data_IF_437014790240
#
_entry.id   IF_437014790240
#
_cell.length_a   1.000
_cell.length_b   1.000
_cell.length_c   1.000
_cell.angle_alpha   90.00
_cell.angle_beta   90.00
_cell.angle_gamma   90.00
#
_symmetry.space_group_name_H-M   'P 1'
#
loop_
_entity.id
_entity.type
_entity.pdbx_description
1 polymer ?
#
# COMPACT_ATOMS: atom_id res chain seq x y z
N UNK A 1 16.04 15.48 -9.77
CA UNK A 1 16.08 14.48 -9.27
C UNK A 1 15.41 12.79 -9.73
N UNK A 2 15.78 12.14 -9.18
CA UNK A 2 15.80 10.87 -9.74
C UNK A 2 15.02 10.11 -8.93
N UNK A 3 14.07 8.84 -9.31
CA UNK A 3 13.62 8.23 -8.14
C UNK A 3 14.61 7.11 -7.54
N UNK A 4 14.76 6.83 -6.43
CA UNK A 4 15.86 5.91 -6.07
C UNK A 4 15.36 4.69 -6.03
N UNK A 5 14.66 4.50 -6.73
CA UNK A 5 14.09 3.14 -6.77
C UNK A 5 13.92 2.30 -8.52
N UNK A 6 13.96 3.35 -9.19
CA UNK A 6 14.13 2.63 -10.94
C UNK A 6 14.91 3.71 -11.74
N UNK A 7 15.72 4.55 -10.40
CA UNK A 7 16.87 6.15 -11.18
C UNK A 7 16.15 6.68 -12.27
N UNK A 8 14.57 6.62 -12.70
CA UNK A 8 14.04 7.21 -13.46
C UNK A 8 14.12 9.02 -13.14
N UNK A 9 14.52 9.64 -13.97
CA UNK A 9 14.56 11.24 -13.83
C UNK A 9 13.50 11.47 -13.93
N UNK A 10 12.35 12.18 -12.18
CA UNK A 10 11.44 13.11 -12.46
C UNK A 10 11.77 14.60 -13.09
N UNK A 11 9.90 14.73 -13.96
CA UNK A 11 10.14 15.18 -14.73
C UNK A 11 9.48 16.82 -13.94
N UNK A 12 9.82 18.01 -14.52
CA UNK A 12 9.32 19.37 -14.54
C UNK A 12 7.70 19.42 -14.02
N UNK A 13 6.61 18.57 -14.59
CA UNK A 13 4.93 18.17 -14.43
C UNK A 13 4.78 16.81 -13.38
N UNK A 14 5.74 16.27 -12.91
CA UNK A 14 5.55 15.30 -11.75
C UNK A 14 5.18 16.23 -10.71
N UNK A 15 3.51 16.97 -10.22
CA UNK A 15 3.42 17.69 -9.41
C UNK A 15 2.74 17.14 -8.27
N UNK A 16 2.98 15.81 -8.10
CA UNK A 16 2.68 15.07 -6.82
C UNK A 16 4.02 14.33 -5.98
N UNK A 17 4.97 15.12 -5.75
CA UNK A 17 6.13 14.32 -5.11
C UNK A 17 5.13 14.02 -3.96
N UNK A 18 5.24 12.02 -3.85
CA UNK A 18 5.03 11.60 -3.00
C UNK A 18 6.02 11.61 -1.69
N UNK A 19 6.38 12.69 -1.27
CA UNK A 19 6.72 12.39 0.14
C UNK A 19 5.85 11.84 1.57
N UNK A 20 5.86 10.66 1.80
CA UNK A 20 5.81 9.67 2.90
C UNK A 20 6.79 10.01 3.87
N UNK A 21 6.75 10.18 5.01
CA UNK A 21 7.00 10.26 6.29
C UNK A 21 8.49 9.87 6.33
N UNK A 22 9.14 9.94 5.34
CA UNK A 22 11.27 9.34 5.37
C UNK A 22 11.96 9.90 4.37
N UNK A 23 11.87 11.35 4.17
CA UNK A 23 12.88 11.83 3.60
C UNK A 23 13.57 11.32 2.09
N UNK A 24 12.64 10.27 1.12
CA UNK A 24 13.09 9.85 0.33
C UNK A 24 12.02 9.63 -0.97
N UNK A 25 12.82 10.47 -1.97
CA UNK A 25 11.82 10.42 -3.30
C UNK A 25 12.23 9.84 -4.16
N UNK A 26 10.40 9.08 -3.94
CA UNK A 26 10.28 7.59 -5.01
C UNK A 26 9.22 7.88 -6.10
N UNK A 27 9.19 7.39 -7.03
CA UNK A 27 8.20 7.74 -8.37
C UNK A 27 6.74 7.16 -7.83
N UNK A 28 5.81 8.03 -8.61
CA UNK A 28 4.83 7.27 -8.58
C UNK A 28 4.51 5.64 -8.73
N UNK A 29 4.72 4.81 -9.84
CA UNK A 29 4.71 3.52 -10.61
C UNK A 29 5.94 3.43 -9.38
N UNK A 30 6.63 3.25 -8.95
CA UNK A 30 7.44 2.90 -8.07
C UNK A 30 6.77 2.63 -6.33
N UNK A 31 5.80 4.02 -6.00
CA UNK A 31 5.13 4.31 -4.62
C UNK A 31 3.92 3.10 -4.94
N UNK A 32 3.75 2.26 -6.24
CA UNK A 32 2.55 1.55 -6.50
C UNK A 32 3.09 0.02 -6.39
N UNK A 33 4.80 0.07 -6.32
CA UNK A 33 4.89 -1.73 -6.52
C UNK A 33 4.93 -2.11 -5.26
N UNK A 34 5.01 -1.62 -4.05
CA UNK A 34 5.03 -1.97 -2.73
C UNK A 34 4.48 -0.95 -1.74
N UNK A 35 2.87 -1.25 -2.07
CA UNK A 35 2.10 -0.63 -1.01
C UNK A 35 2.03 -1.03 0.45
N UNK A 36 3.43 -0.57 1.22
CA UNK A 36 3.78 -0.91 3.00
C UNK A 36 2.74 -0.53 3.56
N UNK A 37 1.56 -0.69 4.23
CA UNK A 37 0.16 -0.78 4.88
C UNK A 37 0.53 -0.79 6.45
N UNK A 38 0.49 0.72 7.32
CA UNK A 38 0.95 0.55 8.49
C UNK A 38 -0.69 0.85 9.34
N UNK A 39 -0.45 0.08 10.57
CA UNK A 39 -2.17 0.34 10.90
C UNK A 39 -1.95 -0.11 12.23
N UNK A 40 -2.54 0.79 13.13
CA UNK A 40 -2.80 0.65 14.50
C UNK A 40 -3.52 -0.34 15.17
N UNK A 41 -3.26 -1.19 15.75
CA UNK A 41 -4.45 -2.24 16.53
C UNK A 41 -4.28 -2.05 17.84
N UNK A 42 -5.29 -1.91 18.93
CA UNK A 42 -5.50 -2.39 20.25
C UNK A 42 -5.99 -3.41 20.11
N UNK A 43 -6.07 -4.79 19.39
CA UNK A 43 -6.69 -5.64 20.28
C UNK A 43 -8.06 -5.89 20.50
N UNK A 44 -8.67 -4.84 20.39
CA UNK A 44 -10.50 -5.39 20.73
C UNK A 44 -11.28 -6.06 19.73
N UNK A 45 -10.62 -5.82 18.66
CA UNK A 45 -11.52 -6.65 17.31
C UNK A 45 -10.66 -7.77 16.90
N UNK A 46 -11.39 -8.60 16.08
CA UNK A 46 -10.79 -9.71 14.96
C UNK A 46 -9.88 -9.03 13.84
N UNK A 47 -8.98 -9.52 14.08
CA UNK A 47 -7.91 -8.40 13.52
C UNK A 47 -7.80 -8.68 12.19
N UNK A 48 -8.59 -9.50 11.64
CA UNK A 48 -8.98 -9.97 9.56
C UNK A 48 -9.85 -8.90 9.65
N UNK A 49 -11.06 -8.99 11.05
CA UNK A 49 -11.85 -8.24 10.22
C UNK A 49 -12.16 -6.67 10.57
N UNK A 50 -11.15 -6.29 10.99
CA UNK A 50 -10.09 -5.15 11.40
C UNK A 50 -9.48 -4.43 10.18
N UNK A 51 -8.32 -5.48 9.70
CA UNK A 51 -7.61 -5.09 8.68
C UNK A 51 -8.58 -4.84 7.04
N UNK A 52 -9.49 -6.14 6.80
CA UNK A 52 -10.78 -6.09 6.11
C UNK A 52 -11.59 -4.83 6.07
N UNK A 53 -11.43 -3.64 6.83
CA UNK A 53 -11.88 -2.26 6.80
C UNK A 53 -11.06 -1.49 6.75
N UNK A 54 -9.93 -1.38 7.48
CA UNK A 54 -8.54 -0.43 7.13
C UNK A 54 -7.72 -0.57 5.31
N UNK A 55 -7.75 -1.71 5.47
CA UNK A 55 -6.79 -2.31 3.77
C UNK A 55 -7.80 -1.26 2.54
N UNK A 56 -8.78 -1.43 2.49
CA UNK A 56 -9.53 -0.64 1.76
C UNK A 56 -9.80 0.86 1.15
N UNK A 57 -9.24 1.21 2.30
CA UNK A 57 -8.98 2.83 2.88
C UNK A 57 -7.77 3.38 2.83
N UNK A 58 -6.65 2.40 2.25
CA UNK A 58 -4.76 2.74 2.18
C UNK A 58 -4.25 2.33 0.86
N UNK A 59 -5.54 1.15 0.57
CA UNK A 59 -4.73 0.42 -0.72
C UNK A 59 -5.03 0.85 -1.43
N UNK A 60 -3.63 0.79 -2.82
CA UNK A 60 -3.62 0.95 -3.91
C UNK A 60 -3.50 -0.13 -4.93
N UNK A 61 -3.81 -0.19 -6.02
CA UNK A 61 -4.15 -1.63 -6.76
C UNK A 61 -2.79 -1.32 -7.78
N UNK A 62 -2.07 -1.68 -7.72
CA UNK A 62 -0.47 -2.09 -8.36
C UNK A 62 -0.74 -1.96 -9.94
N UNK A 63 -1.66 -2.32 -10.57
CA UNK A 63 -1.93 -2.23 -12.19
C UNK A 63 -2.90 -0.63 -12.59
N UNK A 64 -3.58 -0.28 -11.95
CA UNK A 64 -4.71 0.66 -12.39
C UNK A 64 -4.59 1.83 -11.60
N UNK A 65 -4.01 1.41 -11.05
CA UNK A 65 -3.73 2.83 -9.62
C UNK A 65 -5.10 3.25 -8.84
N UNK A 66 -6.26 2.77 -8.82
CA UNK A 66 -7.19 2.73 -8.22
C UNK A 66 -7.38 2.17 -6.63
N UNK A 67 -7.78 3.24 -5.84
CA UNK A 67 -7.90 3.00 -4.61
C UNK A 67 -9.12 2.21 -4.21
N UNK A 68 -10.02 1.56 -4.86
CA UNK A 68 -10.68 0.71 -4.70
C UNK A 68 -10.01 -1.10 -5.02
N UNK A 69 -9.97 -1.34 -3.60
CA UNK A 69 -9.24 -2.80 -3.60
C UNK A 69 -10.36 -3.30 -2.11
N UNK A 70 -10.22 -4.64 -2.22
CA UNK A 70 -10.84 -5.12 -0.99
C UNK A 70 -9.85 -6.29 -0.89
N UNK A 71 -9.54 -6.24 0.45
CA UNK A 71 -8.39 -7.52 0.73
C UNK A 71 -9.47 -8.34 0.83
N UNK A 72 -8.90 -9.76 0.48
CA UNK A 72 -9.26 -11.00 0.34
C UNK A 72 -8.85 -11.78 1.42
N UNK A 73 -7.44 -12.10 1.88
CA UNK A 73 -6.90 -12.79 2.63
C UNK A 73 -5.92 -12.25 3.17
N UNK A 74 -5.45 -13.04 4.35
CA UNK A 74 -4.00 -12.09 5.19
C UNK A 74 -3.14 -13.92 5.63
N UNK A 75 -2.15 -13.40 5.21
CA UNK A 75 -0.90 -14.85 5.66
C UNK A 75 -0.31 -14.13 6.72
N UNK A 76 -0.41 -14.59 8.46
CA UNK A 76 0.34 -14.04 9.02
C UNK A 76 1.81 -13.82 9.28
N UNK A 77 2.56 -13.37 9.37
CA UNK A 77 4.20 -12.90 9.49
C UNK A 77 4.29 -11.62 9.75
N UNK A 78 5.40 -11.35 9.62
CA UNK A 78 6.66 -10.05 10.04
C UNK A 78 7.15 -9.46 8.82
N UNK A 79 6.54 -8.63 8.36
CA UNK A 79 5.21 -8.49 8.22
C UNK A 79 3.90 -9.13 7.80
N UNK A 80 3.25 -9.08 7.75
CA UNK A 80 1.47 -9.59 7.73
C UNK A 80 1.33 -9.69 5.98
N UNK A 81 1.30 -10.57 4.91
CA UNK A 81 1.17 -10.78 3.88
C UNK A 81 -0.76 -10.41 3.75
N UNK A 82 -0.88 -9.40 2.88
CA UNK A 82 -2.74 -9.26 2.76
C UNK A 82 -2.42 -9.16 0.92
N UNK A 83 -3.22 -10.28 0.70
CA UNK A 83 -3.92 -10.58 -0.71
C UNK A 83 -5.24 -9.36 -0.88
N UNK A 84 -4.95 -8.60 -2.10
CA UNK A 84 -5.98 -7.26 -2.43
C UNK A 84 -6.13 -7.94 -3.41
N UNK A 85 -7.71 -7.42 -3.83
CA UNK A 85 -7.65 -7.28 -5.36
C UNK A 85 -8.54 -6.04 -5.54
N UNK A 86 -8.10 -5.46 -6.70
CA UNK A 86 -9.46 -4.29 -7.55
C UNK A 86 -10.23 -4.18 -7.65
N UNK A 87 -11.28 -3.39 -7.51
CA UNK A 87 -12.42 -3.44 -8.02
C UNK A 87 -12.72 -3.29 -9.56
N UNK A 88 -11.88 -1.98 -10.14
CA UNK A 88 -11.99 -1.80 -11.11
C UNK A 88 -11.65 -2.55 -12.22
N UNK A 89 -10.04 -3.50 -11.93
CA UNK A 89 -9.42 -3.88 -12.90
C UNK A 89 -9.49 -5.51 -12.62
N UNK A 90 -10.04 -6.18 -11.30
CA UNK A 90 -10.26 -7.29 -10.82
C UNK A 90 -8.55 -8.17 -10.79
N UNK A 91 -7.59 -7.27 -10.92
CA UNK A 91 -6.03 -7.90 -10.59
C UNK A 91 -6.05 -8.35 -9.15
N UNK A 92 -5.44 -9.14 -9.02
CA UNK A 92 -4.65 -9.49 -7.54
C UNK A 92 -3.45 -9.16 -7.18
N UNK A 93 -3.14 -8.19 -5.69
CA UNK A 93 -1.95 -7.95 -5.54
C UNK A 93 -1.56 -8.44 -4.09
N UNK A 94 -0.48 -8.44 -3.47
CA UNK A 94 0.36 -8.57 -2.38
C UNK A 94 0.74 -6.78 -1.94
N UNK A 95 0.35 -7.41 -0.81
CA UNK A 95 0.52 -5.92 -0.03
C UNK A 95 1.52 -6.18 1.43
N UNK A 96 2.47 -5.25 2.39
CA UNK A 96 3.01 -6.16 3.29
C UNK A 96 2.24 -5.23 4.38
N UNK A 97 1.63 -5.69 5.11
CA UNK A 97 0.81 -5.00 6.10
C UNK A 97 1.73 -5.12 7.61
N UNK A 98 2.15 -3.70 8.34
CA UNK A 98 2.33 -3.64 9.52
C UNK A 98 2.06 -3.45 10.37
N UNK A 99 1.87 -3.70 11.42
CA UNK A 99 1.16 -3.52 12.60
C UNK A 99 1.58 -2.46 13.85
N UNK A 100 1.63 -1.75 14.19
CA UNK A 100 2.14 -1.12 15.43
C UNK A 100 1.01 -0.99 16.91
N UNK A 101 1.06 -1.82 17.13
CA UNK A 101 0.11 -1.97 18.91
C UNK A 101 0.24 -0.96 19.47
N UNK A 102 -0.97 -0.53 20.21
CA UNK A 102 -1.53 0.76 21.13
C UNK A 102 -2.05 0.51 22.22
#
# INVERSE_FOLDING_TARGET
MNCMVCDTPFSADDTEMIIRDSDTPICDDCAVATVEIHVKYDGENDLLDYLKKVVPTKGVCGSCESRKVDLLSIKFGNPIEGNIQCKDCKLEDVVDIYLEMV
#
